data_IF_407356784887
#
_entry.id   IF_407356784887
#
_cell.length_a   1.000
_cell.length_b   1.000
_cell.length_c   1.000
_cell.angle_alpha   90.00
_cell.angle_beta   90.00
_cell.angle_gamma   90.00
#
_symmetry.space_group_name_H-M   'P 1'
#
loop_
_entity.id
_entity.type
_entity.pdbx_description
1 polymer ?
#
# COMPACT_ATOMS: atom_id res chain seq x y z
N UNK A 1 -17.92 2.68 -55.38
CA UNK A 1 -18.42 2.44 -53.92
C UNK A 1 -17.41 1.48 -53.24
N UNK A 2 -16.36 1.81 -52.55
CA UNK A 2 -15.50 1.09 -51.88
C UNK A 2 -14.07 1.61 -50.85
N UNK A 3 -14.85 3.06 -50.68
CA UNK A 3 -13.74 3.63 -49.31
C UNK A 3 -14.53 3.66 -48.33
N UNK A 4 -15.69 3.03 -48.09
CA UNK A 4 -16.18 3.42 -46.47
C UNK A 4 -15.60 1.97 -45.54
N UNK A 5 -14.76 1.01 -45.79
CA UNK A 5 -14.95 -0.35 -44.96
C UNK A 5 -13.31 -0.01 -44.21
N UNK A 6 -12.22 0.56 -44.82
CA UNK A 6 -11.03 0.83 -44.18
C UNK A 6 -10.82 1.58 -42.75
N UNK A 7 -12.36 2.41 -42.55
CA UNK A 7 -12.33 3.42 -41.71
C UNK A 7 -12.61 2.61 -39.89
N UNK A 8 -13.48 1.89 -40.26
CA UNK A 8 -14.26 0.61 -39.35
C UNK A 8 -12.88 -0.20 -38.54
N UNK A 9 -11.61 -0.49 -39.65
CA UNK A 9 -11.02 -1.67 -38.97
C UNK A 9 -10.24 -1.10 -37.78
N UNK A 10 -9.69 0.25 -38.71
CA UNK A 10 -8.79 1.62 -37.29
C UNK A 10 -9.43 1.38 -36.24
N UNK A 11 -10.74 2.54 -35.96
CA UNK A 11 -11.64 2.68 -35.28
C UNK A 11 -11.37 1.21 -34.31
N UNK A 12 -11.74 -0.15 -34.69
CA UNK A 12 -12.11 -1.32 -33.72
C UNK A 12 -10.88 -1.26 -33.22
N UNK A 13 -9.87 -1.45 -33.85
CA UNK A 13 -8.07 -1.60 -33.65
C UNK A 13 -7.91 -0.38 -31.98
N UNK A 14 -8.79 0.91 -32.35
CA UNK A 14 -8.56 1.50 -31.14
C UNK A 14 -9.16 1.36 -29.76
N UNK A 15 -10.53 0.96 -30.14
CA UNK A 15 -11.29 0.63 -29.04
C UNK A 15 -10.57 -1.00 -28.55
N UNK A 16 -10.04 -1.81 -29.11
CA UNK A 16 -9.30 -3.00 -28.53
C UNK A 16 -7.93 -2.72 -27.46
N UNK A 17 -7.16 -1.35 -27.88
CA UNK A 17 -6.46 -1.06 -26.61
C UNK A 17 -6.92 -0.61 -25.67
N UNK A 18 -8.35 -0.47 -25.38
CA UNK A 18 -8.62 0.30 -24.14
C UNK A 18 -8.58 -0.59 -23.04
N UNK A 19 -7.72 -1.74 -22.74
CA UNK A 19 -6.97 -2.16 -21.79
C UNK A 19 -6.33 -1.59 -20.45
N UNK A 20 -7.47 -0.67 -20.57
CA UNK A 20 -7.24 -0.17 -18.73
C UNK A 20 -8.06 -0.93 -18.39
N UNK A 21 -6.94 -1.64 -17.32
CA UNK A 21 -7.54 -2.24 -16.39
C UNK A 21 -8.18 -1.61 -15.12
N UNK A 22 -9.91 -1.61 -15.42
CA UNK A 22 -10.53 -0.74 -13.97
C UNK A 22 -9.73 -1.25 -12.85
N UNK A 23 -9.80 -2.52 -12.71
CA UNK A 23 -9.12 -3.34 -11.92
C UNK A 23 -7.94 -3.13 -11.01
N UNK A 24 -7.62 -2.93 -9.83
CA UNK A 24 -6.32 -2.68 -9.53
C UNK A 24 -5.40 -4.26 -9.38
N UNK A 25 -3.76 -3.69 -9.90
CA UNK A 25 -3.13 -4.82 -9.56
C UNK A 25 -2.69 -5.99 -8.65
N UNK A 26 -3.48 -5.28 -7.60
CA UNK A 26 -3.56 -6.17 -6.52
C UNK A 26 -4.49 -5.03 -5.54
N UNK A 27 -5.58 -6.14 -4.72
CA UNK A 27 -6.61 -5.59 -3.69
C UNK A 27 -6.16 -4.19 -2.90
N UNK A 28 -6.98 -3.52 -2.58
CA UNK A 28 -7.26 -2.02 -1.94
C UNK A 28 -6.06 -2.61 -0.55
N UNK A 29 -6.59 -3.42 -0.04
CA UNK A 29 -6.64 -4.43 1.42
C UNK A 29 -5.41 -4.71 1.53
N UNK A 30 -5.26 -5.47 0.73
CA UNK A 30 -3.68 -6.22 0.77
C UNK A 30 -2.51 -5.01 0.40
N UNK A 31 -2.30 -4.47 -0.37
CA UNK A 31 -1.35 -2.84 -0.80
C UNK A 31 -1.50 -2.01 0.40
N UNK A 32 -2.82 -1.63 1.01
CA UNK A 32 -2.71 -0.94 2.46
C UNK A 32 -2.14 -1.46 3.87
N UNK A 33 -1.99 -3.26 3.70
CA UNK A 33 -1.76 -3.32 4.70
C UNK A 33 -0.02 -4.31 4.36
N UNK A 34 0.82 -4.01 3.24
CA UNK A 34 1.77 -4.52 2.68
C UNK A 34 2.38 -2.96 2.90
N UNK A 35 2.18 -1.89 2.74
CA UNK A 35 2.26 -0.31 3.30
C UNK A 35 2.48 0.14 4.42
N UNK A 36 1.56 -0.58 5.56
CA UNK A 36 1.68 -0.48 6.72
C UNK A 36 2.69 -1.01 7.06
N UNK A 37 2.83 -2.77 7.10
CA UNK A 37 3.74 -3.36 7.40
C UNK A 37 5.34 -2.85 6.81
N UNK A 38 5.37 -2.54 5.75
CA UNK A 38 6.55 -1.64 5.07
C UNK A 38 7.07 -0.70 6.28
N UNK A 39 6.73 0.05 6.42
CA UNK A 39 6.34 1.02 7.53
C UNK A 39 7.12 0.85 9.22
N UNK A 40 6.09 -0.37 9.41
CA UNK A 40 7.19 -0.52 10.97
C UNK A 40 8.15 -1.33 10.66
N UNK A 41 8.64 -2.01 9.33
CA UNK A 41 10.21 -2.54 9.43
C UNK A 41 10.99 -1.15 8.85
N UNK A 42 10.36 -0.10 8.39
CA UNK A 42 11.53 0.88 8.45
C UNK A 42 11.28 1.93 9.34
N UNK A 43 10.53 1.75 10.16
CA UNK A 43 10.72 2.55 11.92
C UNK A 43 11.73 1.25 12.48
N UNK A 44 11.48 0.00 12.44
CA UNK A 44 12.15 -0.87 13.43
C UNK A 44 13.57 -1.15 13.12
N UNK A 45 13.74 -0.83 11.76
CA UNK A 45 15.24 -1.22 10.90
C UNK A 45 15.95 0.44 10.41
N UNK A 46 15.55 1.77 10.90
CA UNK A 46 15.66 2.91 10.37
C UNK A 46 16.97 2.97 10.69
N UNK A 47 17.93 2.11 11.81
CA UNK A 47 19.07 2.32 11.79
C UNK A 47 20.48 1.25 11.00
N UNK A 48 19.42 0.50 10.80
CA UNK A 48 20.31 -0.60 10.22
C UNK A 48 19.47 -1.16 8.56
N UNK A 49 20.19 -0.38 7.73
CA UNK A 49 19.54 -0.76 6.33
C UNK A 49 19.88 -1.96 5.70
N UNK A 50 20.82 -2.62 6.14
CA UNK A 50 21.10 -4.32 5.70
C UNK A 50 19.42 -4.61 6.23
N UNK A 51 19.79 -5.03 7.76
CA UNK A 51 18.34 -5.67 8.32
C UNK A 51 17.54 -4.97 7.73
N UNK A 52 17.42 -3.54 7.40
CA UNK A 52 15.85 -3.08 6.44
C UNK A 52 15.46 -3.67 5.16
N UNK A 53 16.61 -4.13 4.90
CA UNK A 53 16.74 -4.81 3.14
C UNK A 53 16.24 -6.04 3.37
N UNK A 54 17.16 -7.27 4.21
CA UNK A 54 16.31 -8.65 4.09
C UNK A 54 14.88 -8.52 4.42
N UNK A 55 14.65 -7.81 5.09
CA UNK A 55 13.34 -7.86 6.32
C UNK A 55 12.42 -7.57 5.06
N UNK A 56 12.35 -6.37 4.02
CA UNK A 56 11.65 -5.80 3.46
C UNK A 56 11.56 -7.54 2.30
N UNK A 57 12.34 -8.24 1.69
CA UNK A 57 12.56 -9.17 0.99
C UNK A 57 11.86 -10.47 1.51
N UNK A 58 12.26 -10.12 2.76
CA UNK A 58 11.05 -11.58 3.35
C UNK A 58 10.04 -10.90 3.82
N UNK A 59 9.41 -10.00 4.08
CA UNK A 59 7.92 -9.59 3.96
C UNK A 59 7.72 -10.00 2.76
N UNK A 60 7.58 -9.42 1.66
CA UNK A 60 7.36 -9.71 0.30
C UNK A 60 7.20 -10.79 -0.43
N UNK A 61 8.13 -11.71 0.05
CA UNK A 61 7.97 -13.21 -0.46
C UNK A 61 7.33 -14.11 0.37
N UNK A 62 7.10 -13.50 1.85
CA UNK A 62 5.79 -14.60 2.98
C UNK A 62 4.52 -14.22 2.05
N UNK A 63 4.33 -12.87 1.79
CA UNK A 63 3.40 -12.14 1.07
C UNK A 63 2.78 -12.75 -0.60
N UNK A 64 4.02 -13.09 -1.08
CA UNK A 64 4.15 -13.50 -2.56
C UNK A 64 3.57 -12.54 -3.25
N UNK A 65 4.29 -11.55 -2.97
CA UNK A 65 4.35 -10.08 -4.01
C UNK A 65 6.02 -9.96 -4.00
N UNK A 66 5.88 -10.06 -5.83
CA UNK A 66 7.04 -9.20 -6.49
C UNK A 66 7.10 -7.93 -6.44
N UNK A 67 8.01 -7.26 -6.55
CA UNK A 67 8.85 -5.70 -7.04
C UNK A 67 7.93 -5.01 -7.93
N UNK A 68 7.44 -6.04 -9.18
CA UNK A 68 7.19 -5.30 -10.34
C UNK A 68 5.48 -4.93 -9.97
N UNK A 69 5.07 -6.06 -8.79
CA UNK A 69 3.62 -5.70 -8.87
C UNK A 69 3.21 -4.61 -7.78
N UNK A 70 4.14 -3.95 -6.62
CA UNK A 70 3.97 -3.22 -6.05
C UNK A 70 4.43 -1.80 -6.92
N UNK A 71 5.48 -1.94 -7.37
CA UNK A 71 5.60 -0.85 -9.06
C UNK A 71 4.19 -0.50 -9.68
N UNK A 72 3.75 -1.43 -10.15
CA UNK A 72 2.37 -1.57 -11.15
C UNK A 72 1.26 -0.74 -10.21
N UNK A 73 1.17 -1.36 -8.53
CA UNK A 73 0.16 -0.93 -7.95
C UNK A 73 0.45 0.42 -7.14
N UNK A 74 1.83 1.17 -7.16
CA UNK A 74 2.19 2.88 -7.15
C UNK A 74 1.81 3.42 -8.43
N UNK A 75 1.53 2.80 -9.40
CA UNK A 75 1.31 3.34 -10.72
C UNK A 75 -0.41 3.80 -10.81
N UNK A 76 -0.86 2.73 -10.70
CA UNK A 76 -2.01 2.62 -10.64
C UNK A 76 -2.94 3.64 -9.67
N UNK A 77 -2.48 3.64 -8.63
CA UNK A 77 -3.30 4.75 -7.53
C UNK A 77 -2.57 6.14 -7.69
N UNK A 78 -1.26 6.16 -8.35
CA UNK A 78 -0.67 7.85 -9.20
C UNK A 78 -2.00 7.95 -9.85
N UNK A 79 -2.24 7.23 -10.94
CA UNK A 79 -3.04 7.70 -11.80
C UNK A 79 -4.01 7.49 -11.67
N UNK A 80 -4.62 7.65 -10.56
CA UNK A 80 -6.60 7.45 -9.76
C UNK A 80 -6.40 8.17 -8.62
N UNK A 81 -6.28 9.50 -8.61
CA UNK A 81 -5.89 10.33 -7.32
C UNK A 81 -7.32 9.68 -5.91
N UNK A 82 -8.46 9.79 -6.60
CA UNK A 82 -9.39 9.45 -5.67
C UNK A 82 -9.13 8.12 -4.63
N UNK A 83 -8.81 7.15 -5.48
CA UNK A 83 -8.58 5.94 -4.86
C UNK A 83 -7.15 5.87 -4.43
N UNK A 84 -5.96 6.49 -4.71
CA UNK A 84 -5.00 6.78 -3.85
C UNK A 84 -5.13 7.80 -2.61
N UNK A 85 -5.87 8.48 -2.93
CA UNK A 85 -6.12 9.19 -1.70
C UNK A 85 -6.80 8.45 -0.65
N UNK A 86 -7.73 7.82 -0.88
CA UNK A 86 -8.60 6.71 0.57
C UNK A 86 -7.58 5.54 0.54
N UNK A 87 -6.37 4.98 0.11
CA UNK A 87 -5.53 4.14 0.34
C UNK A 87 -4.80 4.79 1.04
N UNK A 88 -4.42 6.05 0.94
CA UNK A 88 -3.66 7.38 2.21
C UNK A 88 -3.71 7.26 3.55
N UNK A 89 -5.72 7.72 3.60
CA UNK A 89 -5.95 8.12 4.37
C UNK A 89 -6.35 6.55 5.50
N UNK A 90 -6.50 4.75 4.70
CA UNK A 90 -6.65 4.04 5.32
C UNK A 90 -5.47 3.37 5.76
N UNK A 91 -4.07 4.28 5.32
CA UNK A 91 -2.44 3.46 6.26
C UNK A 91 -2.51 4.59 6.68
N UNK A 92 -2.64 5.86 7.06
CA UNK A 92 -3.01 6.77 8.07
C UNK A 92 -3.91 6.21 9.08
N UNK A 93 -4.92 5.91 8.68
CA UNK A 93 -5.51 5.41 10.04
C UNK A 93 -5.01 4.70 10.97
N UNK A 94 -4.26 3.85 10.14
CA UNK A 94 -4.02 2.26 11.08
C UNK A 94 -2.44 2.39 11.72
N UNK A 95 -2.27 3.45 10.86
CA UNK A 95 -0.52 3.69 11.74
C UNK A 95 -1.14 4.45 12.84
N UNK A 96 -2.16 5.65 12.71
CA UNK A 96 -2.17 6.54 13.90
C UNK A 96 -2.93 5.43 15.44
N UNK A 97 -3.87 5.18 14.87
CA UNK A 97 -4.70 3.58 15.69
C UNK A 97 -3.65 2.96 16.13
N UNK A 98 -2.56 2.53 16.04
CA UNK A 98 -1.46 1.76 16.38
C UNK A 98 -0.83 2.95 17.37
N UNK A 99 -0.44 3.95 17.01
CA UNK A 99 0.37 5.14 18.00
C UNK A 99 -0.59 5.35 19.28
N UNK A 100 -2.15 4.95 19.35
CA UNK A 100 -3.16 5.67 20.44
C UNK A 100 -2.96 4.24 20.84
N UNK A 101 -2.78 3.25 20.70
CA UNK A 101 -2.49 1.96 21.49
C UNK A 101 -1.40 2.43 22.08
N UNK A 102 0.07 2.44 21.82
CA UNK A 102 1.22 2.30 22.07
C UNK A 102 1.63 3.26 23.20
N UNK A 103 0.29 4.65 23.19
CA UNK A 103 0.71 5.51 24.50
C UNK A 103 -0.41 5.33 25.36
N UNK A 104 -1.26 4.84 24.78
CA UNK A 104 -2.34 4.84 25.98
C UNK A 104 -2.42 3.42 27.27
N UNK A 105 -1.26 2.40 26.49
CA UNK A 105 -0.33 1.19 27.28
C UNK A 105 1.01 1.57 27.91
N UNK A 106 1.47 3.17 27.63
CA UNK A 106 2.48 3.36 28.57
C UNK A 106 2.01 4.24 29.58
N UNK A 107 0.83 5.13 29.43
CA UNK A 107 0.20 5.48 30.47
C UNK A 107 -0.34 4.85 31.58
N UNK A 108 -0.82 3.23 31.08
CA UNK A 108 -1.56 2.97 31.85
C UNK A 108 -0.12 2.09 33.06
N UNK A 109 0.96 1.47 32.22
CA UNK A 109 1.97 1.48 33.22
C UNK A 109 2.85 2.18 34.21
N UNK A 110 2.79 3.57 33.72
CA UNK A 110 3.32 4.67 34.32
C UNK A 110 2.22 5.21 35.52
N UNK A 111 0.70 4.47 35.29
CA UNK A 111 -0.04 4.79 36.50
C UNK A 111 0.22 3.64 37.68
N UNK A 112 0.21 2.34 36.93
CA UNK A 112 0.61 1.70 37.65
C UNK A 112 1.37 1.31 38.63
N UNK A 113 2.40 1.60 38.48
CA UNK A 113 3.97 2.12 39.53
C UNK A 113 3.75 2.77 40.19
N UNK A 114 3.09 3.71 40.48
CA UNK A 114 3.00 4.86 41.50
C UNK A 114 2.76 4.24 42.54
N UNK A 115 3.88 3.89 43.56
CA UNK A 115 3.81 3.32 44.76
C UNK A 115 2.63 4.06 45.96
N UNK A 116 1.96 3.29 46.62
CA UNK A 116 1.05 4.37 47.12
C UNK A 116 1.86 4.12 48.00
N UNK A 117 1.76 5.85 48.38
CA UNK A 117 2.64 6.18 49.75
C UNK A 117 2.01 6.69 50.64
N UNK A 118 1.60 5.50 51.83
CA UNK A 118 1.38 4.74 53.30
C UNK A 118 2.55 5.75 53.90
#
# INVERSE_FOLDING_TARGET
MSLFWRGLSILALLLRCSGRSSDPPMPEDRFVDLCVRMERLNRRYAASPDSLRLERENLLRAQGVQREDIERAIVWYRQRPDRGLRALEKIAERLEAEEKSRIQETGDRIQNEKPSRD
#
